data_IF_725736137161
#
_entry.id   IF_725736137161
#
_cell.length_a   1.000
_cell.length_b   1.000
_cell.length_c   1.000
_cell.angle_alpha   90.00
_cell.angle_beta   90.00
_cell.angle_gamma   90.00
#
_symmetry.space_group_name_H-M   'P 1'
#
loop_
_entity.id
_entity.type
_entity.pdbx_description
1 polymer ?
#
# COMPACT_ATOMS: atom_id res chain seq x y z
N UNK A 1 60.98 -2.72 -74.80
CA UNK A 1 60.26 -3.55 -75.60
C UNK A 1 58.73 -3.50 -74.89
N UNK A 2 57.20 -2.97 -75.28
CA UNK A 2 56.30 -3.65 -75.45
C UNK A 2 55.74 -4.76 -74.67
N UNK A 3 54.84 -5.49 -73.99
CA UNK A 3 53.34 -5.40 -73.83
C UNK A 3 52.91 -5.13 -72.28
N UNK A 4 51.56 -4.26 -72.13
CA UNK A 4 49.90 -4.59 -71.92
C UNK A 4 49.61 -5.48 -71.58
N UNK A 5 49.16 -5.12 -69.88
CA UNK A 5 47.26 -5.83 -69.71
C UNK A 5 47.26 -6.43 -68.53
N UNK A 6 45.95 -6.23 -67.38
CA UNK A 6 45.01 -5.84 -67.39
C UNK A 6 44.63 -6.39 -65.61
N UNK A 7 43.94 -5.08 -65.35
CA UNK A 7 42.65 -4.98 -64.21
C UNK A 7 42.88 -5.80 -62.88
N UNK A 8 42.53 -5.70 -61.85
CA UNK A 8 40.71 -5.04 -61.61
C UNK A 8 41.12 -4.73 -60.25
N UNK A 9 40.09 -3.04 -59.95
CA UNK A 9 40.17 -2.86 -57.98
C UNK A 9 39.05 -3.47 -57.40
N UNK A 10 38.83 -3.48 -56.03
CA UNK A 10 38.00 -3.43 -55.43
C UNK A 10 38.67 -2.55 -53.90
N UNK A 11 38.38 -1.19 -53.80
CA UNK A 11 38.50 -0.78 -52.62
C UNK A 11 36.72 -0.90 -52.24
N UNK A 12 36.73 -1.00 -50.99
CA UNK A 12 35.28 -1.25 -50.84
C UNK A 12 35.08 -0.23 -49.45
N UNK A 13 34.25 0.79 -49.75
CA UNK A 13 34.20 1.83 -48.89
C UNK A 13 33.02 1.05 -47.52
N UNK A 14 33.85 0.96 -46.09
CA UNK A 14 33.01 0.81 -45.09
C UNK A 14 33.00 2.09 -44.64
N UNK A 15 31.12 2.60 -45.34
CA UNK A 15 30.67 3.74 -44.72
C UNK A 15 29.44 3.56 -45.45
N UNK A 16 28.55 3.03 -43.86
CA UNK A 16 27.06 3.24 -43.55
C UNK A 16 26.40 2.16 -42.94
N UNK A 17 26.60 2.07 -41.80
CA UNK A 17 25.89 1.57 -40.68
C UNK A 17 25.47 2.08 -39.52
N UNK A 18 25.77 3.26 -39.27
CA UNK A 18 25.39 3.88 -37.66
C UNK A 18 24.37 4.93 -37.14
N UNK A 19 23.79 5.28 -38.40
CA UNK A 19 22.40 6.40 -38.35
C UNK A 19 20.81 5.63 -38.10
N UNK A 20 21.13 4.44 -38.31
CA UNK A 20 19.57 3.75 -38.35
C UNK A 20 19.04 3.01 -37.48
N UNK A 21 20.44 2.35 -36.62
CA UNK A 21 20.42 1.55 -35.23
C UNK A 21 19.61 2.66 -34.08
N UNK A 22 20.34 3.84 -33.95
CA UNK A 22 20.15 4.97 -33.02
C UNK A 22 18.42 5.37 -32.94
N UNK A 23 18.33 5.47 -34.50
CA UNK A 23 16.50 6.06 -34.43
C UNK A 23 15.86 4.81 -34.09
N UNK A 24 16.12 3.76 -34.35
CA UNK A 24 15.21 2.51 -34.15
C UNK A 24 15.03 2.33 -32.51
N UNK A 25 16.49 1.99 -32.05
CA UNK A 25 16.64 2.11 -30.47
C UNK A 25 16.09 2.96 -29.82
N UNK A 26 16.04 4.40 -30.38
CA UNK A 26 15.42 5.28 -29.77
C UNK A 26 13.82 5.62 -29.53
N UNK A 27 13.02 4.99 -30.50
CA UNK A 27 11.79 4.84 -30.93
C UNK A 27 11.46 3.33 -30.01
N UNK A 28 12.06 2.40 -29.71
CA UNK A 28 11.84 0.99 -28.80
C UNK A 28 12.13 1.87 -27.82
N UNK A 29 13.12 2.64 -27.27
CA UNK A 29 13.11 2.87 -25.66
C UNK A 29 11.51 3.87 -25.22
N UNK A 30 11.18 4.82 -26.28
CA UNK A 30 10.17 6.02 -26.21
C UNK A 30 8.71 4.94 -25.79
N UNK A 31 8.62 3.81 -26.64
CA UNK A 31 7.48 2.67 -26.36
C UNK A 31 7.49 2.43 -25.21
N UNK A 32 8.55 1.82 -24.58
CA UNK A 32 8.70 1.07 -23.30
C UNK A 32 8.38 2.18 -22.25
N UNK A 33 9.12 3.33 -22.31
CA UNK A 33 8.53 4.26 -21.74
C UNK A 33 6.83 4.75 -21.34
N UNK A 34 6.83 4.58 -22.50
CA UNK A 34 5.06 4.67 -22.69
C UNK A 34 4.20 4.21 -22.54
N UNK A 35 4.65 2.66 -22.77
CA UNK A 35 3.97 1.33 -21.74
C UNK A 35 4.02 1.37 -20.21
N UNK A 36 5.56 1.49 -19.79
CA UNK A 36 5.62 2.21 -18.25
C UNK A 36 4.83 2.67 -17.67
N UNK A 37 4.35 3.98 -18.44
CA UNK A 37 3.57 5.23 -17.92
C UNK A 37 1.94 4.82 -18.12
N UNK A 38 1.70 4.09 -19.09
CA UNK A 38 0.46 3.68 -18.94
C UNK A 38 0.16 2.76 -17.97
N UNK A 39 0.99 1.77 -17.73
CA UNK A 39 0.58 0.83 -16.49
C UNK A 39 0.84 1.50 -14.79
N UNK A 40 1.65 2.79 -14.60
CA UNK A 40 1.64 3.59 -13.86
C UNK A 40 0.45 4.27 -13.81
N UNK A 41 -0.21 4.79 -14.24
CA UNK A 41 -1.31 5.77 -14.82
C UNK A 41 -2.38 4.50 -14.30
N UNK A 42 -2.60 3.90 -14.97
CA UNK A 42 -3.86 2.87 -14.81
C UNK A 42 -3.41 1.98 -13.33
N UNK A 43 -2.45 1.91 -12.49
CA UNK A 43 -1.74 1.64 -10.92
C UNK A 43 -2.63 2.55 -10.25
N UNK A 44 -1.59 3.62 -10.06
CA UNK A 44 -2.51 5.39 -9.53
C UNK A 44 -3.99 5.31 -9.96
N UNK A 45 -4.48 5.12 -10.86
CA UNK A 45 -6.32 5.08 -11.01
C UNK A 45 -6.91 4.43 -10.20
N UNK A 46 -6.49 3.14 -10.29
CA UNK A 46 -6.93 1.93 -9.47
C UNK A 46 -6.82 1.83 -8.25
N UNK A 47 -6.05 1.95 -7.66
CA UNK A 47 -5.21 1.57 -6.44
C UNK A 47 -5.72 2.62 -5.80
N UNK A 48 -6.84 3.61 -5.28
CA UNK A 48 -6.98 4.57 -4.72
C UNK A 48 -7.24 4.28 -2.86
N UNK A 49 -7.06 5.23 -1.92
CA UNK A 49 -7.03 3.92 -1.12
C UNK A 49 -8.80 3.98 -0.31
N UNK A 50 -9.82 5.02 -1.52
CA UNK A 50 -11.24 4.41 -1.02
C UNK A 50 -11.47 3.32 -1.76
N UNK A 51 -10.71 3.13 -2.79
CA UNK A 51 -11.34 1.83 -3.39
C UNK A 51 -10.97 0.61 -2.66
N UNK A 52 -9.56 0.90 -2.11
CA UNK A 52 -9.09 -0.52 -1.53
C UNK A 52 -10.34 -0.60 -0.16
N UNK A 53 -10.34 0.59 1.06
CA UNK A 53 -11.40 0.34 1.98
C UNK A 53 -13.02 -0.44 1.44
N UNK A 54 -13.53 -0.06 -0.01
CA UNK A 54 -14.62 -0.73 -0.82
C UNK A 54 -14.30 -2.07 -0.65
N UNK A 55 -12.99 -2.24 -1.61
CA UNK A 55 -12.58 -4.10 -1.53
C UNK A 55 -12.82 -4.81 0.28
N UNK A 56 -12.63 -4.03 1.11
CA UNK A 56 -12.72 -4.67 2.75
C UNK A 56 -13.95 -4.61 2.83
N UNK A 57 -14.74 -3.73 2.27
CA UNK A 57 -16.44 -3.71 2.62
C UNK A 57 -16.61 -4.70 2.21
N UNK A 58 -16.57 -5.03 0.94
CA UNK A 58 -17.43 -5.70 0.28
C UNK A 58 -16.60 -7.31 0.46
N UNK A 59 -15.62 -7.45 0.97
CA UNK A 59 -14.83 -8.75 1.51
C UNK A 59 -15.42 -8.89 2.52
N UNK A 60 -15.92 -8.20 3.84
CA UNK A 60 -16.39 -8.29 4.85
C UNK A 60 -17.75 -9.14 4.96
N UNK A 61 -18.08 -8.47 4.01
CA UNK A 61 -19.96 -8.57 3.93
C UNK A 61 -20.12 -9.91 2.69
N UNK A 62 -19.19 -10.21 2.38
CA UNK A 62 -19.57 -11.68 1.38
C UNK A 62 -19.19 -12.57 2.23
N UNK A 63 -17.92 -12.72 3.20
CA UNK A 63 -17.57 -13.83 4.12
C UNK A 63 -18.18 -13.83 5.31
N UNK A 64 -18.77 -12.73 6.31
CA UNK A 64 -19.50 -12.91 7.22
C UNK A 64 -20.71 -11.59 6.76
N UNK A 65 -22.10 -12.01 6.46
CA UNK A 65 -22.90 -10.98 6.16
C UNK A 65 -23.23 -10.47 7.58
N UNK A 66 -23.00 -11.07 8.74
CA UNK A 66 -23.39 -9.99 10.24
C UNK A 66 -21.98 -9.06 10.07
N UNK A 67 -21.05 -9.03 9.74
CA UNK A 67 -19.97 -8.12 9.60
C UNK A 67 -20.65 -6.57 9.19
N UNK A 68 -20.27 -5.46 10.04
CA UNK A 68 -20.72 -4.49 10.02
C UNK A 68 -19.38 -3.87 10.18
N UNK A 69 -19.01 -2.76 9.10
CA UNK A 69 -18.43 -1.72 9.93
C UNK A 69 -18.81 -0.76 11.03
N UNK A 70 -18.49 -0.67 12.24
CA UNK A 70 -18.81 0.16 13.53
C UNK A 70 -17.95 1.23 13.48
N UNK A 71 -16.42 1.17 12.94
CA UNK A 71 -16.30 2.56 13.10
C UNK A 71 -14.86 2.72 12.09
N UNK A 72 -14.71 3.99 11.39
CA UNK A 72 -13.70 4.12 10.46
C UNK A 72 -12.83 5.52 10.40
N UNK A 73 -11.20 6.09 10.27
CA UNK A 73 -11.44 7.00 10.41
C UNK A 73 -10.01 7.28 9.46
N UNK A 74 -9.80 8.75 8.18
CA UNK A 74 -9.18 8.47 7.53
C UNK A 74 -8.48 10.35 7.52
N UNK A 75 -6.74 9.98 7.35
CA UNK A 75 -6.01 10.96 7.75
C UNK A 75 -5.14 11.55 6.85
N UNK A 76 -4.53 11.73 6.62
CA UNK A 76 -3.05 12.29 5.88
C UNK A 76 -1.92 11.83 6.30
N UNK A 77 -0.96 11.19 6.97
CA UNK A 77 -0.08 11.02 7.91
C UNK A 77 1.02 10.81 7.23
N UNK A 78 1.98 12.08 8.09
CA UNK A 78 3.57 12.31 7.76
C UNK A 78 3.94 10.79 8.43
N UNK A 79 5.40 10.05 8.24
CA UNK A 79 5.82 9.45 9.44
C UNK A 79 6.00 9.63 10.78
N UNK A 80 5.63 8.31 11.69
CA UNK A 80 5.62 8.40 12.82
C UNK A 80 4.07 9.22 13.33
N UNK A 81 2.85 9.64 12.32
CA UNK A 81 1.75 10.24 13.14
C UNK A 81 0.81 9.12 12.81
N UNK A 82 -0.35 9.16 13.52
CA UNK A 82 -1.06 8.44 13.70
C UNK A 82 -2.84 8.55 13.29
N UNK A 83 -3.46 7.55 13.18
CA UNK A 83 -4.97 7.69 13.11
C UNK A 83 -5.32 6.61 14.73
N UNK A 84 -5.95 7.28 15.53
CA UNK A 84 -6.47 6.79 16.69
C UNK A 84 -8.18 6.65 16.97
N UNK A 85 -8.51 5.43 16.67
CA UNK A 85 -9.55 4.80 16.63
C UNK A 85 -10.42 4.78 18.28
N UNK A 86 -11.68 4.85 18.78
CA UNK A 86 -11.97 4.62 19.82
C UNK A 86 -13.46 4.25 19.82
N UNK A 87 -13.88 2.87 20.37
CA UNK A 87 -14.76 2.33 20.08
C UNK A 87 -15.08 1.25 21.42
N UNK A 88 -16.68 0.90 21.49
CA UNK A 88 -16.81 0.05 22.18
C UNK A 88 -16.70 -1.46 21.49
N UNK A 89 -16.24 -2.42 22.06
CA UNK A 89 -16.41 -3.62 21.70
C UNK A 89 -17.44 -4.88 22.54
N UNK A 90 -18.12 -5.00 21.91
CA UNK A 90 -19.12 -6.11 22.80
C UNK A 90 -18.54 -8.22 23.05
N UNK A 91 -18.65 -8.18 24.10
CA UNK A 91 -18.08 -9.73 24.38
C UNK A 91 -18.48 -10.47 23.59
N UNK A 92 -17.42 -11.64 23.21
CA UNK A 92 -17.86 -12.69 22.12
C UNK A 92 -17.62 -12.68 20.92
N UNK A 93 -17.75 -11.10 20.68
CA UNK A 93 -17.87 -10.51 18.90
C UNK A 93 -16.31 -10.77 18.50
N UNK A 94 -16.46 -10.91 17.27
CA UNK A 94 -15.04 -10.74 16.38
C UNK A 94 -14.79 -9.46 15.91
N UNK A 95 -13.22 -9.18 15.78
CA UNK A 95 -13.35 -8.07 15.30
C UNK A 95 -12.47 -7.80 14.65
N UNK A 96 -12.54 -7.23 13.08
CA UNK A 96 -11.29 -6.95 12.01
C UNK A 96 -10.96 -5.92 11.73
N UNK A 97 -9.94 -5.76 12.47
CA UNK A 97 -8.81 -4.11 12.29
C UNK A 97 -7.93 -3.93 11.69
N UNK A 98 -8.34 -3.43 10.57
CA UNK A 98 -7.33 -3.03 9.60
C UNK A 98 -6.83 -1.86 8.92
N UNK A 99 -5.27 -1.60 8.84
CA UNK A 99 -5.26 -0.48 7.80
C UNK A 99 -4.97 -0.08 6.25
N UNK A 100 -5.57 0.58 5.69
CA UNK A 100 -5.55 1.04 4.38
C UNK A 100 -4.53 2.37 3.97
N UNK A 101 -3.82 2.02 2.69
CA UNK A 101 -2.89 3.56 2.69
C UNK A 101 -2.98 3.29 1.37
N UNK A 102 -3.11 4.96 0.80
CA UNK A 102 -2.42 5.03 -0.83
C UNK A 102 -0.91 4.53 -1.53
N UNK A 103 -1.03 4.18 -2.70
CA UNK A 103 0.07 3.55 -3.15
C UNK A 103 1.50 4.26 -2.63
N UNK A 104 1.34 5.23 -2.47
CA UNK A 104 2.53 5.68 -1.99
C UNK A 104 3.23 5.61 -0.63
N UNK A 105 2.01 5.00 0.57
CA UNK A 105 2.44 4.72 1.37
C UNK A 105 2.86 3.27 1.41
N UNK A 106 4.31 3.16 2.62
CA UNK A 106 5.46 1.71 2.17
C UNK A 106 4.76 0.86 3.37
N UNK A 107 4.80 1.78 4.43
CA UNK A 107 4.38 0.48 5.69
C UNK A 107 3.56 1.47 6.95
N UNK A 108 3.11 0.43 7.36
CA UNK A 108 2.20 0.95 9.30
C UNK A 108 2.16 0.27 9.77
N UNK A 109 1.93 0.42 11.22
CA UNK A 109 1.76 -0.63 12.02
C UNK A 109 0.27 -0.56 13.26
N UNK A 110 -0.09 -1.65 13.50
CA UNK A 110 -1.84 -1.63 13.86
C UNK A 110 -1.39 -2.43 15.54
N UNK A 111 -2.12 -1.18 16.65
CA UNK A 111 -2.01 -1.98 17.66
C UNK A 111 -2.89 -1.60 17.86
N UNK A 112 -3.91 -2.37 19.12
CA UNK A 112 -5.40 -2.44 19.85
C UNK A 112 -4.53 -2.45 21.31
N UNK A 113 -5.74 -1.74 22.21
CA UNK A 113 -5.09 -1.33 23.57
C UNK A 113 -6.83 -1.58 24.12
N UNK A 114 -6.87 -2.18 25.75
CA UNK A 114 -7.65 -1.76 26.32
C UNK A 114 -7.60 -0.68 27.58
N UNK A 115 -8.69 -0.45 28.51
CA UNK A 115 -8.38 0.63 29.68
C UNK A 115 -7.52 1.78 28.98
N UNK A 116 -7.79 2.05 28.26
CA UNK A 116 -7.08 3.61 27.92
C UNK A 116 -7.20 4.92 28.72
N UNK A 117 -6.60 5.89 29.76
CA UNK A 117 -6.70 7.04 29.64
C UNK A 117 -5.87 7.53 28.31
N UNK A 118 -6.54 8.06 27.66
CA UNK A 118 -5.75 8.28 26.76
C UNK A 118 -5.42 9.89 26.65
N UNK A 119 -5.78 10.92 27.78
CA UNK A 119 -5.20 12.40 28.26
C UNK A 119 -3.85 12.24 28.75
N UNK A 120 -2.61 10.98 28.63
CA UNK A 120 -1.56 10.86 29.15
C UNK A 120 -0.62 10.00 27.71
N UNK A 121 -0.71 10.04 26.96
CA UNK A 121 0.03 9.53 25.77
C UNK A 121 1.37 9.86 25.76
N UNK A 122 2.11 8.59 26.39
CA UNK A 122 3.58 8.72 26.85
C UNK A 122 3.74 7.71 25.56
N UNK A 123 5.17 7.86 24.82
CA UNK A 123 5.82 7.17 24.16
C UNK A 123 6.42 5.94 24.64
N UNK A 124 7.24 6.12 25.22
CA UNK A 124 7.49 5.29 26.60
C UNK A 124 7.26 3.62 27.21
N UNK A 125 5.73 4.40 27.76
CA UNK A 125 5.26 3.86 28.21
C UNK A 125 3.84 2.63 27.53
N UNK A 126 3.76 3.49 26.45
CA UNK A 126 1.96 2.61 25.86
C UNK A 126 0.98 2.12 26.40
N UNK A 127 0.35 3.66 27.05
CA UNK A 127 -0.51 3.59 27.99
C UNK A 127 -1.67 2.78 27.66
N UNK A 128 -2.51 1.75 28.55
CA UNK A 128 -3.42 0.90 28.13
C UNK A 128 -2.51 -0.42 27.91
N UNK A 129 -3.62 -1.58 28.52
CA UNK A 129 -3.51 -2.44 28.02
C UNK A 129 -3.11 -3.10 26.67
N UNK A 130 -1.97 -3.31 26.24
CA UNK A 130 -1.85 -3.78 24.76
C UNK A 130 -2.56 -5.56 24.73
N UNK A 131 -3.76 -5.66 23.80
CA UNK A 131 -4.32 -6.76 23.85
C UNK A 131 -4.15 -7.68 22.33
N UNK A 132 -3.30 -6.90 20.98
CA UNK A 132 -3.65 -7.23 20.11
C UNK A 132 -2.53 -6.90 19.21
N UNK A 133 -1.52 -7.02 18.59
CA UNK A 133 -1.15 -5.91 17.40
C UNK A 133 -0.96 -6.83 16.04
N UNK A 134 -0.27 -5.66 15.25
CA UNK A 134 0.29 -6.49 14.01
C UNK A 134 1.41 -5.19 13.56
N UNK A 135 3.23 -6.09 14.31
CA UNK A 135 4.04 -5.21 13.97
C UNK A 135 4.78 -5.20 12.75
N UNK A 136 4.33 -6.13 11.72
CA UNK A 136 4.99 -6.72 10.35
C UNK A 136 4.68 -5.51 9.48
N UNK A 137 5.58 -5.71 8.86
CA UNK A 137 6.02 -3.86 7.59
C UNK A 137 5.05 -4.36 6.53
N UNK A 138 3.64 -3.93 6.50
CA UNK A 138 2.96 -4.39 5.74
C UNK A 138 1.87 -2.65 5.20
N UNK A 139 2.33 -2.75 4.24
CA UNK A 139 1.44 -1.21 3.19
C UNK A 139 -0.39 -1.91 4.44
N UNK A 140 -0.51 -2.56 4.16
CA UNK A 140 -2.51 -2.95 4.82
C UNK A 140 -1.92 -4.12 6.09
N UNK A 141 -1.53 -3.51 7.41
CA UNK A 141 -1.66 -4.23 8.30
C UNK A 141 -3.26 -4.84 8.64
N UNK A 142 -3.20 -5.72 9.85
CA UNK A 142 -4.40 -5.73 10.04
C UNK A 142 -4.26 -7.49 10.94
N UNK A 143 -5.80 -7.57 12.00
CA UNK A 143 -5.45 -8.07 12.39
C UNK A 143 -7.14 -8.90 13.09
N UNK A 144 -7.38 -10.09 13.20
CA UNK A 144 -8.86 -10.41 13.57
C UNK A 144 -8.48 -11.18 15.92
N UNK A 145 -9.52 -10.40 16.21
CA UNK A 145 -9.77 -11.16 17.56
C UNK A 145 -11.19 -10.46 18.00
N UNK A 146 -11.53 -12.26 18.98
CA UNK A 146 -12.66 -12.07 19.58
C UNK A 146 -12.77 -10.91 20.81
N UNK A 147 -13.28 -10.51 21.26
CA UNK A 147 -13.35 -9.52 22.40
C UNK A 147 -13.61 -10.19 23.44
N UNK A 148 -13.29 -10.22 24.78
CA UNK A 148 -13.16 -11.13 25.98
C UNK A 148 -14.15 -10.14 26.80
N UNK A 149 -14.46 -9.03 26.80
CA UNK A 149 -15.22 -8.28 27.42
C UNK A 149 -16.02 -6.85 26.63
N UNK A 150 -16.98 -6.31 27.70
CA UNK A 150 -18.16 -5.25 26.98
C UNK A 150 -17.41 -4.15 27.28
N UNK A 151 -16.37 -3.80 26.76
CA UNK A 151 -14.95 -2.29 26.92
C UNK A 151 -14.63 -1.32 25.93
N UNK A 152 -14.44 -0.30 26.34
CA UNK A 152 -13.73 0.66 25.54
C UNK A 152 -12.42 0.57 24.63
N UNK A 153 -12.45 0.14 23.73
CA UNK A 153 -10.72 -0.36 23.03
C UNK A 153 -10.72 0.75 22.17
N UNK A 154 -9.06 1.05 22.03
CA UNK A 154 -8.60 2.22 21.35
C UNK A 154 -7.57 1.53 20.24
N UNK A 155 -7.98 1.05 18.78
CA UNK A 155 -7.14 1.34 18.04
C UNK A 155 -6.53 1.94 17.88
N UNK A 156 -5.21 1.47 17.26
CA UNK A 156 -4.47 2.80 17.25
C UNK A 156 -3.25 2.61 15.44
N UNK A 157 -3.39 3.24 14.44
CA UNK A 157 -2.99 2.87 13.42
C UNK A 157 -1.67 3.86 13.28
N UNK A 158 -0.30 3.63 13.38
CA UNK A 158 1.13 4.24 12.68
C UNK A 158 1.66 4.29 11.70
N UNK A 159 1.75 5.69 10.83
CA UNK A 159 2.55 5.30 9.72
C UNK A 159 4.21 5.47 10.03
N UNK A 160 4.65 4.00 9.59
CA UNK A 160 6.06 3.85 9.22
C UNK A 160 6.66 4.35 8.60
N UNK A 161 6.22 4.70 7.29
CA UNK A 161 6.84 4.85 5.92
C UNK A 161 5.85 5.31 5.38
N UNK A 162 6.48 6.48 4.64
CA UNK A 162 5.51 7.06 3.19
C UNK A 162 6.68 7.78 2.11
N UNK A 163 6.52 7.35 0.93
CA UNK A 163 7.54 7.78 0.10
C UNK A 163 7.60 9.45 -0.25
N UNK A 164 6.08 9.87 -0.09
CA UNK A 164 5.56 11.44 0.39
C UNK A 164 6.04 12.06 1.55
N UNK A 165 5.75 13.30 1.46
CA UNK A 165 5.59 14.28 2.87
C UNK A 165 4.56 13.68 3.35
N UNK A 166 3.23 13.00 2.99
CA UNK A 166 2.38 12.47 4.08
C UNK A 166 1.74 11.78 2.69
N UNK A 167 0.79 10.45 3.69
CA UNK A 167 0.44 9.10 2.75
C UNK A 167 -1.24 9.46 3.35
N UNK A 168 -2.00 9.36 1.99
CA UNK A 168 -3.57 8.90 2.86
C UNK A 168 -3.59 7.58 3.58
N UNK A 169 -4.16 7.52 4.77
CA UNK A 169 -4.48 6.12 5.69
C UNK A 169 -5.23 6.03 5.91
N UNK A 170 -6.11 4.86 6.23
CA UNK A 170 -7.44 4.86 6.58
C UNK A 170 -7.12 3.68 7.29
N UNK A 171 -8.00 3.72 9.17
CA UNK A 171 -8.10 2.61 9.90
C UNK A 171 -9.65 2.12 9.97
N UNK A 172 -9.94 0.60 9.68
CA UNK A 172 -11.64 0.36 9.89
C UNK A 172 -11.49 -0.69 10.83
N UNK A 173 -12.87 -0.64 11.62
CA UNK A 173 -13.17 -1.78 12.47
C UNK A 173 -14.49 -2.67 12.62
N UNK A 174 -14.53 -3.63 11.80
CA UNK A 174 -15.43 -4.13 11.25
C UNK A 174 -15.83 -4.97 12.82
N UNK A 175 -17.13 -4.94 13.10
CA UNK A 175 -17.72 -6.14 14.09
C UNK A 175 -18.62 -7.72 13.29
N UNK A 176 -17.88 -8.59 13.53
CA UNK A 176 -18.84 -9.89 13.06
C UNK A 176 -18.64 -11.06 13.76
N UNK A 177 -18.70 -12.26 13.44
CA UNK A 177 -18.92 -13.34 14.07
C UNK A 177 -17.15 -14.00 13.50
N UNK A 178 -16.90 -14.02 12.30
CA UNK A 178 -15.65 -14.61 11.75
C UNK A 178 -14.63 -13.83 11.68
N UNK A 179 -13.35 -14.47 11.86
CA UNK A 179 -11.94 -14.05 11.75
C UNK A 179 -11.39 -14.25 9.80
N UNK A 180 -10.67 -13.09 9.50
CA UNK A 180 -10.20 -13.15 8.45
C UNK A 180 -8.63 -12.74 8.17
N UNK A 181 -8.23 -12.24 9.31
CA UNK A 181 -6.40 -11.85 8.79
C UNK A 181 -5.73 -13.02 10.25
#
# INVERSE_FOLDING_TARGET
MKKTALLLAVLLPFCAAHAAGGKAQSREQARRKADEKAVLDWYAKTHTLEREKDVIRQYQQRNDPESREIAAAEEKLAPEQEIVVRTRFTAGKTYNITGRCDPDCDNMYLDLYRNVYLDLYDEETRHGLRVKNDLRVLKSPGFSWTAEKDEDYTAVLTMKKCTKKTCAAALQIFEGNKAFW
#
